data_IF_721181714258
#
_entry.id   IF_721181714258
#
_cell.length_a   1.000
_cell.length_b   1.000
_cell.length_c   1.000
_cell.angle_alpha   90.00
_cell.angle_beta   90.00
_cell.angle_gamma   90.00
#
_symmetry.space_group_name_H-M   'P 1'
#
loop_
_entity.id
_entity.type
_entity.pdbx_description
1 polymer ?
#
# COMPACT_ATOMS: atom_id res chain seq x y z
N UNK A 1 -22.19 1.30 -18.23
CA UNK A 1 -23.02 1.03 -16.82
C UNK A 1 -21.57 0.87 -16.44
N UNK A 2 -20.55 2.14 -15.53
CA UNK A 2 -19.79 1.76 -14.45
C UNK A 2 -19.97 1.33 -13.33
N UNK A 3 -19.33 0.00 -13.05
CA UNK A 3 -19.72 -1.19 -12.10
C UNK A 3 -19.71 -0.44 -10.60
N UNK A 4 -20.40 0.21 -9.93
CA UNK A 4 -20.81 0.28 -8.25
C UNK A 4 -19.96 -0.71 -7.44
N UNK A 5 -18.71 -0.67 -7.03
CA UNK A 5 -18.39 -1.58 -5.61
C UNK A 5 -17.18 -2.35 -5.50
N UNK A 6 -15.80 -1.26 -5.88
CA UNK A 6 -14.93 -1.14 -4.84
C UNK A 6 -14.77 0.00 -4.31
N UNK A 7 -15.42 -0.61 -2.91
CA UNK A 7 -14.85 0.38 -1.87
C UNK A 7 -13.19 0.53 -1.32
N UNK A 8 -12.98 1.66 -1.84
CA UNK A 8 -11.80 1.82 -1.75
C UNK A 8 -11.42 2.71 -0.36
N UNK A 9 -12.51 2.71 0.40
CA UNK A 9 -12.37 3.60 1.64
C UNK A 9 -11.10 2.82 2.61
N UNK A 10 -11.25 1.61 2.76
CA UNK A 10 -10.27 1.14 3.37
C UNK A 10 -9.11 1.10 3.53
N UNK A 11 -8.41 1.01 2.29
CA UNK A 11 -7.38 1.22 1.62
C UNK A 11 -7.19 2.44 2.04
N UNK A 12 -7.99 3.61 1.42
CA UNK A 12 -7.49 4.81 1.69
C UNK A 12 -6.96 4.98 2.86
N UNK A 13 -7.70 4.47 4.20
CA UNK A 13 -7.81 4.89 5.71
C UNK A 13 -6.43 4.40 6.06
N UNK A 14 -6.42 3.54 5.34
CA UNK A 14 -4.89 2.64 5.58
C UNK A 14 -3.66 3.21 5.70
N UNK A 15 -3.69 4.47 4.09
CA UNK A 15 -2.71 5.14 3.73
C UNK A 15 -2.42 6.54 4.73
N UNK A 16 -1.79 6.70 4.95
CA UNK A 16 -0.80 8.60 5.53
C UNK A 16 -2.12 9.65 5.17
N UNK A 17 -1.96 10.77 5.61
CA UNK A 17 -3.12 11.39 5.50
C UNK A 17 -2.73 12.35 3.36
N UNK A 18 -1.29 12.56 3.91
CA UNK A 18 -0.70 13.35 2.79
C UNK A 18 -0.80 12.27 1.42
N UNK A 19 -0.12 10.57 1.78
CA UNK A 19 0.05 10.06 0.36
C UNK A 19 -1.61 9.53 0.16
N UNK A 20 -2.19 9.33 0.98
CA UNK A 20 -3.73 9.39 0.52
C UNK A 20 -4.40 10.62 -0.44
N UNK A 21 -4.01 12.05 -0.06
CA UNK A 21 -3.89 12.98 -1.15
C UNK A 21 -3.97 12.84 -2.29
N UNK A 22 -2.47 12.15 -2.80
CA UNK A 22 -2.22 11.83 -3.55
C UNK A 22 -2.54 11.17 -4.53
N UNK A 23 -3.07 9.65 -4.10
CA UNK A 23 -3.84 8.70 -4.35
C UNK A 23 -5.34 8.91 -4.67
N UNK A 24 -5.81 9.85 -4.12
CA UNK A 24 -7.20 10.21 -4.17
C UNK A 24 -6.80 11.06 -5.81
N UNK A 25 -6.13 11.67 -6.37
CA UNK A 25 -6.09 12.68 -7.10
C UNK A 25 -6.14 11.84 -8.65
N UNK A 26 -5.56 10.53 -8.18
CA UNK A 26 -5.54 9.91 -9.78
C UNK A 26 -6.25 9.84 -10.35
N UNK A 27 -6.75 9.80 -11.68
CA UNK A 27 -7.35 9.68 -12.86
C UNK A 27 -8.21 8.05 -12.39
N UNK A 28 -9.67 8.31 -12.95
CA UNK A 28 -10.22 6.83 -12.27
C UNK A 28 -9.58 5.72 -13.46
N UNK A 29 -8.91 6.01 -14.70
CA UNK A 29 -8.19 4.83 -15.79
C UNK A 29 -7.05 4.35 -15.02
N UNK A 30 -6.69 5.59 -14.11
CA UNK A 30 -5.39 4.35 -13.42
C UNK A 30 -5.65 3.83 -12.17
N UNK A 31 -7.03 4.05 -11.04
CA UNK A 31 -7.50 3.91 -10.41
C UNK A 31 -8.07 2.67 -10.49
N UNK A 32 -8.69 2.15 -11.42
CA UNK A 32 -9.71 0.96 -12.11
C UNK A 32 -8.29 0.21 -12.80
N UNK A 33 -7.33 0.39 -13.16
CA UNK A 33 -6.20 -0.26 -13.26
C UNK A 33 -4.66 -0.79 -12.17
N UNK A 34 -5.05 0.02 -10.91
CA UNK A 34 -4.34 0.11 -9.85
C UNK A 34 -4.19 -0.96 -9.24
N UNK A 35 -2.62 -1.99 -9.25
CA UNK A 35 -3.00 -3.28 -8.23
C UNK A 35 -1.52 -3.44 -7.44
N UNK A 36 -0.88 -2.21 -7.03
CA UNK A 36 0.11 -1.80 -6.26
C UNK A 36 0.44 -0.63 -5.73
N UNK A 37 0.45 0.30 -4.62
CA UNK A 37 1.31 1.14 -4.27
C UNK A 37 2.34 1.23 -3.50
N UNK A 38 3.71 1.92 -3.56
CA UNK A 38 4.74 1.65 -3.06
C UNK A 38 5.41 2.73 -2.23
N UNK A 39 5.92 2.29 -0.62
CA UNK A 39 6.17 3.43 -0.04
C UNK A 39 7.30 2.77 0.36
N UNK A 40 8.45 3.83 -0.12
CA UNK A 40 10.01 3.56 -0.05
C UNK A 40 10.72 4.63 0.74
N UNK A 41 10.91 4.63 1.66
CA UNK A 41 11.77 5.16 2.96
C UNK A 41 13.14 5.60 1.71
N UNK A 42 12.97 7.44 1.87
CA UNK A 42 13.97 8.18 0.73
C UNK A 42 13.66 7.97 -0.57
N UNK A 43 12.71 7.27 -1.03
CA UNK A 43 12.16 7.40 -2.80
C UNK A 43 11.46 7.68 -2.79
N UNK A 44 11.61 8.00 -4.36
CA UNK A 44 10.13 7.85 -5.27
C UNK A 44 8.39 7.29 -4.40
N UNK A 45 7.62 8.69 -4.53
CA UNK A 45 6.24 7.43 -4.66
C UNK A 45 5.68 6.46 -5.72
N UNK A 46 5.56 5.27 -5.74
CA UNK A 46 5.23 4.61 -7.38
C UNK A 46 4.39 3.85 -6.95
N UNK A 47 2.92 3.92 -7.86
CA UNK A 47 2.19 3.05 -8.31
C UNK A 47 2.40 1.79 -9.27
N UNK A 48 2.05 0.90 -9.37
CA UNK A 48 1.88 -0.19 -10.51
C UNK A 48 0.61 -0.12 -10.73
N UNK A 49 -0.06 0.17 -11.78
CA UNK A 49 -1.32 0.46 -12.99
C UNK A 49 -1.61 -0.19 -14.25
N UNK A 50 -2.02 -0.60 -14.99
CA UNK A 50 -2.19 -1.21 -16.02
C UNK A 50 -0.61 -1.80 -16.75
N UNK A 51 -0.38 -2.48 -15.62
CA UNK A 51 0.70 -3.28 -16.04
C UNK A 51 2.11 -2.66 -15.96
N UNK A 52 1.76 -1.35 -15.92
CA UNK A 52 3.29 -0.08 -15.62
C UNK A 52 3.91 0.30 -14.34
N UNK A 53 4.77 0.74 -13.70
CA UNK A 53 4.73 1.39 -12.73
C UNK A 53 5.39 2.75 -13.39
N UNK A 54 4.52 3.64 -12.24
CA UNK A 54 4.36 5.49 -12.47
C UNK A 54 5.01 6.21 -11.54
N UNK A 55 5.79 6.95 -11.37
CA UNK A 55 6.07 7.89 -10.09
C UNK A 55 4.80 8.86 -10.39
N UNK A 56 4.47 9.40 -8.57
CA UNK A 56 3.95 10.36 -8.39
C UNK A 56 4.14 11.49 -8.06
N UNK A 57 3.46 12.64 -8.08
CA UNK A 57 4.16 13.85 -7.56
C UNK A 57 3.51 14.21 -6.23
N UNK A 58 3.84 15.15 -5.68
CA UNK A 58 2.85 15.69 -4.70
C UNK A 58 1.50 16.23 -4.87
N UNK A 59 1.48 16.75 -6.04
CA UNK A 59 0.37 16.81 -6.32
C UNK A 59 -0.64 15.77 -6.88
N UNK A 60 -0.31 14.46 -6.98
CA UNK A 60 -1.01 13.40 -7.28
C UNK A 60 -1.06 13.31 -9.06
N UNK A 61 -0.13 14.14 -9.70
CA UNK A 61 0.25 13.63 -11.05
C UNK A 61 1.28 12.95 -11.52
N UNK A 62 0.79 12.22 -12.37
CA UNK A 62 2.25 11.09 -12.69
C UNK A 62 3.05 11.85 -13.58
N UNK A 63 4.02 11.55 -13.11
CA UNK A 63 5.41 11.79 -13.44
C UNK A 63 6.65 11.01 -14.22
N UNK A 64 7.44 11.54 -15.28
CA UNK A 64 8.43 10.65 -16.49
C UNK A 64 9.36 10.31 -15.32
N UNK A 65 9.88 11.33 -14.17
CA UNK A 65 10.91 11.48 -13.51
C UNK A 65 11.14 11.32 -12.25
N UNK A 66 11.95 10.17 -11.25
CA UNK A 66 11.63 10.41 -10.08
C UNK A 66 12.00 11.16 -9.49
N UNK A 67 13.17 12.23 -9.92
CA UNK A 67 13.25 13.72 -9.45
C UNK A 67 11.68 14.63 -9.22
N UNK A 68 10.88 14.75 -9.87
CA UNK A 68 9.39 15.23 -9.87
C UNK A 68 9.06 14.32 -9.06
N UNK A 69 8.93 13.04 -8.72
CA UNK A 69 7.79 12.35 -7.82
C UNK A 69 8.41 13.15 -6.00
N UNK A 70 7.08 12.35 -5.36
CA UNK A 70 6.85 12.54 -3.86
C UNK A 70 7.82 11.76 -3.36
N UNK A 71 9.25 12.31 -2.63
CA UNK A 71 10.11 11.42 -2.09
C UNK A 71 9.21 10.68 -0.83
N UNK A 72 8.85 9.83 -0.64
CA UNK A 72 8.42 8.99 0.68
C UNK A 72 9.27 8.83 2.25
N UNK A 73 9.05 9.90 2.84
CA UNK A 73 9.77 9.61 4.05
C UNK A 73 9.39 9.09 5.38
N UNK A 74 10.72 8.78 6.36
CA UNK A 74 10.28 7.59 7.05
C UNK A 74 8.66 7.55 7.76
N UNK A 75 8.69 9.29 8.65
CA UNK A 75 7.31 9.39 9.19
C UNK A 75 6.26 8.96 7.86
N UNK A 76 6.09 8.84 7.15
CA UNK A 76 5.29 8.26 6.06
C UNK A 76 4.98 6.74 6.15
N UNK A 77 5.96 6.11 6.17
CA UNK A 77 6.25 4.43 6.94
C UNK A 77 6.01 4.50 8.32
N UNK A 78 6.05 5.24 9.10
CA UNK A 78 5.37 5.10 10.60
C UNK A 78 4.42 5.08 10.62
N UNK A 79 3.65 6.37 10.65
CA UNK A 79 2.18 6.45 10.02
C UNK A 79 1.37 5.22 9.45
N UNK A 80 1.80 5.08 8.05
CA UNK A 80 1.37 4.20 7.62
C UNK A 80 1.32 2.93 8.25
N UNK A 81 2.33 2.00 9.22
CA UNK A 81 2.34 0.94 9.91
C UNK A 81 0.98 1.05 10.99
N UNK A 82 1.02 2.47 11.79
CA UNK A 82 -0.16 2.54 12.77
C UNK A 82 -1.64 2.91 12.38
N UNK A 83 -1.56 3.33 11.38
CA UNK A 83 -2.89 2.99 10.40
C UNK A 83 -2.92 1.57 10.26
N UNK A 84 -2.17 0.55 9.88
CA UNK A 84 -2.47 -0.49 9.17
C UNK A 84 -2.82 -1.79 10.13
N UNK A 85 -1.96 -1.10 11.73
CA UNK A 85 -1.66 -2.26 12.96
C UNK A 85 -3.18 -1.72 13.67
N UNK A 86 -3.57 -0.39 13.75
CA UNK A 86 -4.48 -0.20 14.38
C UNK A 86 -4.51 -0.20 15.97
N UNK A 87 -3.14 0.46 16.60
CA UNK A 87 -2.37 0.09 17.53
C UNK A 87 -2.10 -1.30 18.29
N UNK A 88 -2.50 -2.07 17.81
CA UNK A 88 -2.29 -3.49 18.17
C UNK A 88 -0.84 -4.41 17.25
N UNK A 89 -0.29 -3.89 16.97
CA UNK A 89 1.50 -5.05 16.29
C UNK A 89 0.57 -6.33 16.25
N UNK A 90 0.62 -6.69 17.93
CA UNK A 90 0.66 -8.21 17.95
C UNK A 90 -0.51 -8.75 17.93
N UNK A 91 -1.66 -8.31 17.50
CA UNK A 91 -2.82 -8.94 16.84
C UNK A 91 -2.69 -9.53 15.24
N UNK A 92 -1.72 -8.96 14.77
CA UNK A 92 -0.87 -9.48 13.55
C UNK A 92 -0.01 -10.55 13.46
N UNK A 93 1.06 -10.70 14.49
CA UNK A 93 2.29 -11.21 14.45
C UNK A 93 2.09 -12.17 13.70
N UNK A 94 1.13 -13.51 13.34
CA UNK A 94 1.52 -14.13 12.71
C UNK A 94 1.48 -13.72 10.88
N UNK A 95 1.03 -12.86 10.79
CA UNK A 95 1.01 -12.06 9.30
C UNK A 95 2.54 -11.70 9.06
N UNK A 96 3.04 -10.94 10.35
CA UNK A 96 3.90 -10.27 10.53
C UNK A 96 5.28 -11.07 10.16
N UNK A 97 5.31 -12.28 10.92
CA UNK A 97 6.00 -13.26 10.11
C UNK A 97 6.30 -13.48 8.79
N UNK A 98 5.12 -13.22 8.37
CA UNK A 98 4.95 -13.40 6.90
C UNK A 98 5.53 -12.16 5.93
N UNK A 99 5.37 -11.31 6.60
CA UNK A 99 5.98 -10.24 6.18
C UNK A 99 4.55 -9.52 5.15
N UNK A 100 3.00 -9.47 5.31
CA UNK A 100 2.48 -8.66 5.22
C UNK A 100 1.60 -8.79 6.80
N UNK A 101 0.64 -7.91 6.19
CA UNK A 101 -0.57 -7.45 6.89
C UNK A 101 -1.90 -7.28 6.23
N UNK A 102 -3.14 -8.10 6.35
CA UNK A 102 -4.45 -8.23 5.54
C UNK A 102 -5.26 -7.33 6.17
N UNK A 103 -5.78 -6.39 5.91
CA UNK A 103 -6.40 -5.27 5.80
C UNK A 103 -7.89 -5.37 5.30
N UNK A 104 -8.95 -4.77 6.05
CA UNK A 104 -10.09 -5.08 5.40
C UNK A 104 -10.42 -4.40 3.85
N UNK A 105 -11.41 -4.95 3.21
CA UNK A 105 -11.16 -5.25 2.03
C UNK A 105 -10.63 -6.41 1.32
N UNK A 106 -9.51 -7.36 1.59
CA UNK A 106 -8.78 -8.19 0.91
C UNK A 106 -7.54 -7.74 0.79
N UNK A 107 -7.40 -6.45 0.85
CA UNK A 107 -5.74 -5.90 0.62
C UNK A 107 -4.84 -6.52 1.62
N UNK A 108 -3.40 -6.66 1.23
CA UNK A 108 -2.41 -6.81 1.82
C UNK A 108 -1.21 -5.87 1.67
N UNK A 109 -0.78 -5.87 2.99
CA UNK A 109 0.11 -4.86 2.80
C UNK A 109 1.76 -5.33 3.60
N UNK A 110 2.17 -5.58 2.24
CA UNK A 110 3.78 -6.02 2.72
C UNK A 110 4.42 -4.73 3.28
N UNK A 111 4.67 -5.49 4.73
CA UNK A 111 6.26 -5.01 5.28
C UNK A 111 7.32 -5.36 5.01
N UNK A 112 8.61 -4.56 4.51
CA UNK A 112 9.85 -4.43 4.16
C UNK A 112 10.90 -3.68 5.49
N UNK A 113 11.77 -4.97 6.12
CA UNK A 113 12.27 -3.90 7.52
C UNK A 113 12.76 -5.06 8.12
N UNK A 114 13.89 -4.76 8.77
CA UNK A 114 14.22 -5.32 9.88
C UNK A 114 13.75 -5.36 11.42
N UNK A 115 12.90 -6.98 11.61
CA UNK A 115 12.49 -7.43 13.13
C UNK A 115 13.14 -7.90 13.72
N UNK A 116 12.93 -7.97 15.30
CA UNK A 116 13.67 -8.39 15.99
C UNK A 116 12.49 -9.43 16.57
N UNK A 117 13.40 -10.89 16.24
CA UNK A 117 12.35 -12.17 16.75
C UNK A 117 12.37 -12.84 17.95
N UNK A 118 12.01 -13.26 18.87
CA UNK A 118 12.14 -13.60 20.34
C UNK A 118 11.63 -15.21 20.43
N UNK A 119 12.83 -16.16 19.64
CA UNK A 119 12.28 -17.85 19.18
C UNK A 119 11.14 -17.52 18.30
N UNK A 120 10.12 -17.93 18.40
CA UNK A 120 9.23 -18.21 16.71
C UNK A 120 8.76 -16.72 16.46
N UNK A 121 8.21 -15.92 18.13
CA UNK A 121 7.69 -14.47 17.95
C UNK A 121 8.26 -13.55 17.67
N UNK A 122 7.48 -12.65 17.05
CA UNK A 122 7.69 -11.50 16.68
C UNK A 122 7.71 -9.97 17.39
N UNK A 123 8.53 -9.57 18.12
CA UNK A 123 9.53 -8.97 19.10
C UNK A 123 8.62 -7.64 19.02
N UNK A 124 9.01 -6.94 17.95
CA UNK A 124 9.01 -5.82 17.67
C UNK A 124 10.00 -5.30 16.15
N UNK A 125 9.10 -4.51 15.35
CA UNK A 125 10.15 -3.96 13.82
C UNK A 125 10.71 -2.93 14.18
N UNK A 126 11.87 -3.40 13.96
CA UNK A 126 12.81 -2.66 14.39
C UNK A 126 13.31 -1.07 13.87
N UNK A 127 13.54 -1.83 12.39
CA UNK A 127 13.65 -0.53 11.40
C UNK A 127 12.46 -0.85 10.38
N UNK A 128 11.74 -0.34 9.81
CA UNK A 128 10.70 -0.35 8.59
C UNK A 128 11.82 0.14 7.31
N UNK A 129 11.70 -0.04 6.17
CA UNK A 129 12.35 0.75 4.82
C UNK A 129 11.27 0.50 4.07
N UNK A 130 10.21 0.10 4.09
CA UNK A 130 8.48 0.26 3.05
C UNK A 130 7.89 -0.64 3.48
N UNK A 131 6.78 0.16 2.78
CA UNK A 131 5.64 -0.72 2.57
C UNK A 131 5.09 -0.84 1.67
N UNK A 132 4.38 -2.32 1.36
CA UNK A 132 3.58 -2.47 0.02
C UNK A 132 1.89 -2.70 0.13
N UNK A 133 1.69 -2.13 -0.73
CA UNK A 133 -0.30 -2.13 -0.81
C UNK A 133 -0.58 -2.60 -1.84
N UNK A 134 -0.65 -4.26 -1.78
CA UNK A 134 -1.25 -4.48 -3.02
C UNK A 134 -3.31 -4.92 -3.34
N UNK A 135 -2.97 -4.51 -4.26
CA UNK A 135 -4.78 -4.55 -4.55
C UNK A 135 -5.30 -5.38 -5.36
N UNK A 136 -6.14 -6.90 -4.75
CA UNK A 136 -6.94 -8.04 -5.58
C UNK A 136 -7.57 -6.96 -6.42
N UNK A 137 -7.46 -7.36 -7.98
CA UNK A 137 -8.21 -7.20 -8.54
C UNK A 137 -8.84 -7.89 -8.89
N UNK A 138 -10.37 -7.71 -9.35
CA UNK A 138 -11.55 -8.98 -9.81
C UNK A 138 -11.13 -9.02 -10.97
N UNK A 139 -10.96 -10.39 -11.11
CA UNK A 139 -10.83 -10.50 -12.17
C UNK A 139 -12.09 -11.06 -12.74
N UNK A 140 -13.13 -10.09 -13.47
CA UNK A 140 -14.67 -10.22 -13.67
C UNK A 140 -13.96 -11.75 -15.65
N UNK A 141 -14.63 -12.41 -14.79
CA UNK A 141 -14.48 -14.10 -15.65
C UNK A 141 -13.97 -15.30 -15.59
N UNK A 142 -13.06 -14.81 -14.36
CA UNK A 142 -12.28 -15.96 -13.54
C UNK A 142 -13.18 -17.86 -12.59
N UNK A 143 -14.50 -16.93 -13.16
CA UNK A 143 -15.32 -18.37 -12.82
C UNK A 143 -16.90 -18.31 -12.90
N UNK A 144 -16.62 -17.73 -14.99
CA UNK A 144 -17.24 -18.18 -15.94
C UNK A 144 -17.35 -20.11 -15.73
N UNK A 145 -18.44 -20.67 -15.49
CA UNK A 145 -18.37 -22.00 -15.42
C UNK A 145 -17.97 -22.55 -16.81
N UNK A 146 -16.90 -23.88 -16.52
CA UNK A 146 -16.98 -24.89 -17.74
C UNK A 146 -17.62 -25.81 -17.42
#
# INVERSE_FOLDING_TARGET
MINKSKNYDDLLYSLPLNIRSIIIKLSDHLKEGLEEIRLRIDRPLTVYANNQERFLSADGNVVNSPNLAYIVTNEDCEKALQLISKSSIYAFENELRNGYITIKGGYRVGICGKCVLDGESVKTIVNISGLNYRIMRQCIGSSDEI
#
